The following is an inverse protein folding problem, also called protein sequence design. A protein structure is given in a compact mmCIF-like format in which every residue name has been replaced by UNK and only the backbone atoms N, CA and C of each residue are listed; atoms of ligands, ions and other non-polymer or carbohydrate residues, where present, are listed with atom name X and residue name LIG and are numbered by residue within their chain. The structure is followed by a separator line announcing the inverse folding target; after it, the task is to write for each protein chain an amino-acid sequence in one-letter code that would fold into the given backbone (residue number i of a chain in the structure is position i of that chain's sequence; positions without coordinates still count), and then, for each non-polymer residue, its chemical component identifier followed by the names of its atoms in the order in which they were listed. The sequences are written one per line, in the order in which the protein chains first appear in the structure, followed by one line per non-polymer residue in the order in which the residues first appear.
data_IF_661104054524
#
_entry.id   IF_661104054524
#
_cell.length_a   1.000
_cell.length_b   1.000
_cell.length_c   1.000
_cell.angle_alpha   90.00
_cell.angle_beta   90.00
_cell.angle_gamma   90.00
#
_symmetry.space_group_name_H-M   'P 1'
#
loop_
_entity.id
_entity.type
_entity.pdbx_description
1 polymer ?
#
# COMPACT_ATOMS: atom_id res chain seq x y z
N UNK A 1 16.38 -12.39 13.94
CA UNK A 1 14.93 -11.52 14.71
C UNK A 1 15.70 -11.70 15.73
N UNK A 2 15.21 -11.08 16.98
CA UNK A 2 15.35 -11.50 18.36
C UNK A 2 13.83 -12.16 19.10
N UNK A 3 13.80 -13.03 20.33
CA UNK A 3 12.81 -13.26 20.96
C UNK A 3 11.66 -12.18 20.96
N UNK A 4 11.95 -10.88 21.09
CA UNK A 4 11.20 -9.83 21.55
C UNK A 4 10.38 -9.61 20.14
N UNK A 5 10.84 -9.76 18.97
CA UNK A 5 10.45 -9.10 17.50
C UNK A 5 9.31 -10.30 17.10
N UNK A 6 9.96 -11.91 17.52
CA UNK A 6 8.60 -12.79 17.11
C UNK A 6 7.58 -12.50 18.50
N UNK A 7 7.82 -12.08 19.68
CA UNK A 7 6.67 -11.92 20.83
C UNK A 7 5.37 -10.93 20.02
N UNK A 8 6.55 -9.78 20.10
CA UNK A 8 5.76 -8.48 19.41
C UNK A 8 4.17 -8.85 17.97
N UNK A 9 4.99 -9.92 17.33
CA UNK A 9 4.57 -10.01 16.03
C UNK A 9 3.60 -10.83 16.31
N UNK A 10 3.46 -12.42 16.97
CA UNK A 10 2.21 -12.97 17.90
C UNK A 10 1.66 -11.99 18.36
N UNK A 11 1.85 -11.26 19.01
CA UNK A 11 0.49 -10.34 19.48
C UNK A 11 -0.09 -9.99 19.01
N UNK A 12 0.58 -9.12 17.86
CA UNK A 12 -0.63 -8.47 16.95
C UNK A 12 -1.43 -9.39 15.89
N UNK A 13 -0.50 -10.60 15.45
CA UNK A 13 -1.63 -11.46 15.11
C UNK A 13 -2.97 -12.00 15.82
N UNK A 14 -2.69 -12.60 16.77
CA UNK A 14 -3.45 -12.87 17.88
C UNK A 14 -4.58 -11.91 18.12
N UNK A 15 -4.07 -10.83 18.13
CA UNK A 15 -5.19 -9.28 18.82
C UNK A 15 -5.91 -9.06 17.15
N UNK A 16 -5.28 -9.36 16.36
CA UNK A 16 -6.38 -8.82 14.60
C UNK A 16 -7.10 -9.55 14.42
N UNK A 17 -7.06 -11.40 14.62
CA UNK A 17 -7.51 -12.08 14.83
C UNK A 17 -8.72 -12.22 15.25
N UNK A 18 -8.66 -11.77 16.64
CA UNK A 18 -9.46 -11.71 18.05
C UNK A 18 -10.83 -10.23 17.46
N UNK A 19 -9.89 -9.40 16.96
CA UNK A 19 -10.41 -8.63 16.38
C UNK A 19 -11.67 -8.67 15.06
N UNK A 20 -11.12 -9.46 14.34
CA UNK A 20 -11.82 -9.84 13.44
C UNK A 20 -13.27 -10.93 13.67
N UNK A 21 -12.79 -11.83 15.03
CA UNK A 21 -13.92 -12.44 15.50
C UNK A 21 -14.80 -11.75 16.07
N UNK A 22 -14.32 -10.55 16.96
CA UNK A 22 -15.12 -9.68 17.68
C UNK A 22 -16.66 -9.36 16.27
N UNK A 23 -15.75 -8.25 16.01
CA UNK A 23 -16.26 -7.35 14.96
C UNK A 23 -17.41 -8.49 13.99
N UNK A 24 -16.99 -10.22 13.64
CA UNK A 24 -17.80 -10.97 13.20
C UNK A 24 -19.59 -10.82 13.80
N UNK A 25 -18.66 -11.36 14.80
CA UNK A 25 -20.17 -11.57 16.31
C UNK A 25 -21.14 -10.01 15.56
N UNK A 26 -21.11 -9.58 15.18
CA UNK A 26 -21.81 -7.88 15.48
C UNK A 26 -22.34 -7.66 14.31
N UNK A 27 -22.03 -7.97 12.83
CA UNK A 27 -22.29 -8.23 11.46
C UNK A 27 -23.77 -9.25 11.39
N UNK A 28 -24.98 -8.04 11.10
CA UNK A 28 -26.12 -8.87 11.42
C UNK A 28 -27.13 -9.08 9.80
N UNK A 29 -26.29 -8.03 8.75
CA UNK A 29 -26.84 -8.40 7.66
C UNK A 29 -25.65 -8.26 6.07
N UNK A 30 -25.83 -8.59 4.52
CA UNK A 30 -25.06 -8.60 4.00
C UNK A 30 -24.18 -7.19 3.72
N UNK A 31 -25.18 -6.14 3.87
CA UNK A 31 -24.58 -4.82 3.67
C UNK A 31 -23.92 -4.16 5.02
N UNK A 32 -24.09 -4.38 6.32
CA UNK A 32 -23.19 -4.88 7.53
C UNK A 32 -21.85 -5.49 6.66
N UNK A 33 -21.95 -6.24 6.65
CA UNK A 33 -20.39 -7.11 6.17
C UNK A 33 -19.29 -6.68 5.07
N UNK A 34 -20.20 -6.21 4.15
CA UNK A 34 -19.70 -5.79 2.52
C UNK A 34 -19.47 -4.19 2.87
N UNK A 35 -20.16 -3.15 3.15
CA UNK A 35 -20.08 -2.06 3.22
C UNK A 35 -20.19 -0.75 4.95
N UNK A 36 -20.06 -2.24 6.10
CA UNK A 36 -19.95 -1.68 7.14
C UNK A 36 -21.37 -0.94 7.37
N UNK A 37 -21.90 -1.34 6.67
CA UNK A 37 -23.83 -0.68 7.25
C UNK A 37 -23.77 0.63 6.64
N UNK A 38 -23.01 1.18 5.88
CA UNK A 38 -22.73 2.56 5.30
C UNK A 38 -21.90 3.59 6.14
N UNK A 39 -21.98 3.40 7.74
CA UNK A 39 -22.14 3.89 8.96
C UNK A 39 -20.59 4.60 9.25
N UNK A 40 -19.97 4.22 8.28
CA UNK A 40 -17.82 4.02 8.45
C UNK A 40 -18.02 6.22 8.64
N UNK A 41 -17.36 6.54 9.52
CA UNK A 41 -16.89 7.78 9.65
C UNK A 41 -15.99 8.04 8.77
N UNK A 42 -16.08 9.11 8.67
CA UNK A 42 -14.93 9.65 7.17
C UNK A 42 -13.37 9.74 7.41
N UNK A 43 -13.13 9.86 8.82
CA UNK A 43 -11.81 10.00 9.04
C UNK A 43 -11.34 8.39 9.13
N UNK A 44 -12.06 7.31 9.70
CA UNK A 44 -11.85 6.22 9.85
C UNK A 44 -11.80 5.82 8.37
N UNK A 45 -12.56 5.76 7.69
CA UNK A 45 -12.35 5.49 5.75
C UNK A 45 -11.41 6.02 5.02
N UNK A 46 -11.18 7.26 5.83
CA UNK A 46 -9.92 8.10 5.00
C UNK A 46 -8.66 7.31 5.54
N UNK A 47 -8.44 6.76 6.84
CA UNK A 47 -7.19 6.45 7.39
C UNK A 47 -6.94 4.76 6.74
N UNK A 48 -8.22 3.93 6.61
CA UNK A 48 -8.29 3.20 6.20
C UNK A 48 -8.04 2.39 4.53
N UNK A 49 -8.40 3.93 3.91
CA UNK A 49 -7.87 3.80 2.36
C UNK A 49 -6.57 4.20 2.17
N UNK A 50 -5.91 5.33 3.29
CA UNK A 50 -4.12 5.57 3.47
C UNK A 50 -3.59 4.72 4.03
N UNK A 51 -4.14 2.98 4.78
CA UNK A 51 -3.24 2.07 5.14
C UNK A 51 -3.07 1.12 3.64
N UNK A 52 -4.15 1.41 2.97
CA UNK A 52 -4.20 0.15 1.94
C UNK A 52 -3.39 1.04 0.75
N UNK A 53 -3.07 1.90 0.61
CA UNK A 53 -2.21 2.17 -0.01
C UNK A 53 -0.61 2.52 0.57
N UNK A 54 -0.22 2.54 1.95
CA UNK A 54 0.79 2.39 2.10
C UNK A 54 1.04 0.95 2.58
N UNK A 55 1.59 0.15 1.60
CA UNK A 55 2.19 -1.08 1.77
C UNK A 55 3.70 -1.59 2.17
N UNK A 56 3.90 -2.59 2.30
CA UNK A 56 5.47 -2.80 2.28
C UNK A 56 6.22 -2.59 0.85
N UNK A 57 5.71 -1.93 -0.04
CA UNK A 57 6.36 -1.70 -1.32
C UNK A 57 6.95 -0.59 -1.61
N UNK A 58 5.70 0.14 -1.22
CA UNK A 58 5.53 1.78 -0.73
C UNK A 58 7.40 2.09 -0.13
N UNK A 59 7.44 2.23 0.57
CA UNK A 59 8.86 2.47 1.23
C UNK A 59 10.11 2.43 0.36
N UNK A 60 9.84 0.85 -0.03
CA UNK A 60 11.01 0.20 -0.66
C UNK A 60 10.83 0.82 -2.14
N UNK A 61 9.88 1.11 -3.09
CA UNK A 61 9.63 1.74 -4.39
C UNK A 61 10.23 3.22 -4.19
N UNK A 62 10.13 3.84 -3.10
CA UNK A 62 10.11 5.49 -2.85
C UNK A 62 11.62 5.81 -2.51
N UNK A 63 12.10 4.85 -1.55
CA UNK A 63 13.93 4.64 -1.73
C UNK A 63 14.09 4.56 -2.73
N UNK A 64 14.24 3.56 -3.84
CA UNK A 64 14.53 3.45 -4.64
C UNK A 64 14.53 4.81 -5.83
N UNK A 65 13.72 5.19 -5.87
CA UNK A 65 13.35 5.91 -6.67
C UNK A 65 14.18 7.66 -6.46
N UNK A 66 14.10 7.58 -4.98
CA UNK A 66 14.98 8.77 -4.45
C UNK A 66 16.50 8.35 -4.61
N UNK A 67 16.81 7.23 -4.75
CA UNK A 67 18.10 6.76 -4.70
C UNK A 67 19.05 7.11 -6.67
N UNK A 68 17.78 6.82 -6.90
CA UNK A 68 18.08 6.87 -8.45
C UNK A 68 17.93 7.84 -9.11
N UNK A 69 16.97 8.70 -8.57
CA UNK A 69 16.29 10.25 -9.28
C UNK A 69 15.93 10.82 -8.42
N UNK A 70 16.62 11.18 -7.56
CA UNK A 70 16.57 11.91 -6.37
C UNK A 70 15.06 12.30 -6.04
N UNK A 71 14.96 13.41 -5.27
CA UNK A 71 13.86 13.88 -4.11
C UNK A 71 12.43 14.23 -5.69
N UNK A 72 13.12 15.07 -6.59
CA UNK A 72 12.22 15.36 -8.03
C UNK A 72 11.38 14.02 -8.31
N UNK A 73 12.03 12.98 -8.56
CA UNK A 73 11.48 11.52 -8.58
C UNK A 73 10.33 10.83 -7.97
N UNK A 74 10.31 11.54 -7.03
CA UNK A 74 8.95 11.54 -5.95
C UNK A 74 7.65 11.93 -6.45
N UNK A 75 7.95 13.07 -7.08
CA UNK A 75 6.61 13.40 -7.84
C UNK A 75 5.83 12.79 -8.72
N UNK A 76 6.28 11.21 -9.07
CA UNK A 76 5.66 10.25 -9.67
C UNK A 76 4.55 9.59 -8.18
N UNK A 77 5.06 9.71 -7.11
CA UNK A 77 3.95 9.42 -5.48
C UNK A 77 3.25 10.20 -5.22
N UNK A 78 3.55 11.26 -5.12
CA UNK A 78 3.31 12.94 -4.58
C UNK A 78 2.03 13.38 -5.69
N UNK A 79 2.34 12.75 -7.02
CA UNK A 79 1.17 12.88 -8.35
C UNK A 79 -0.58 12.36 -7.96
N UNK A 80 -0.48 11.23 -6.75
CA UNK A 80 -1.35 10.75 -6.29
C UNK A 80 -2.19 11.52 -5.55
N UNK A 81 -1.35 11.96 -4.54
CA UNK A 81 -1.90 12.81 -3.76
C UNK A 81 -3.24 13.96 -4.30
N UNK A 82 -2.88 14.76 -5.27
CA UNK A 82 -3.44 15.24 -6.10
C UNK A 82 -4.95 14.58 -6.72
N UNK A 83 -4.50 13.23 -6.97
CA UNK A 83 -5.54 12.62 -7.87
C UNK A 83 -6.38 12.30 -6.71
N UNK A 84 -6.25 12.01 -5.74
CA UNK A 84 -7.20 11.47 -4.60
C UNK A 84 -7.70 12.66 -3.93
N UNK A 85 -6.93 13.74 -3.86
CA UNK A 85 -7.70 15.38 -3.49
C UNK A 85 -8.80 15.87 -4.64
N UNK A 86 -8.53 15.06 -5.73
CA UNK A 86 -9.67 15.74 -6.77
C UNK A 86 -11.00 14.43 -7.10
N UNK A 87 -10.55 12.99 -6.54
CA UNK A 87 -11.20 12.10 -6.28
C UNK A 87 -12.60 12.97 -5.30
N UNK A 88 -11.81 12.88 -4.04
CA UNK A 88 -12.66 13.02 -2.54
C UNK A 88 -13.71 14.33 -3.42
N UNK A 89 -13.27 15.16 -3.72
CA UNK A 89 -14.16 16.82 -3.89
C UNK A 89 -15.00 16.62 -5.03
N UNK A 90 -14.90 15.80 -5.81
CA UNK A 90 -15.57 15.80 -7.45
C UNK A 90 -16.13 14.52 -6.83
N UNK A 91 -15.14 13.18 -7.37
CA UNK A 91 -15.68 11.83 -7.83
C UNK A 91 -17.08 11.62 -6.88
N UNK A 92 -16.28 11.64 -5.39
CA UNK A 92 -16.51 10.79 -4.97
C UNK A 92 -18.09 11.35 -4.08
N UNK A 93 -18.51 12.05 -4.29
CA UNK A 93 -20.09 12.76 -4.10
C UNK A 93 -21.12 12.46 -5.12
N UNK A 94 -20.43 12.02 -6.34
CA UNK A 94 -20.88 11.67 -7.75
C UNK A 94 -21.49 10.40 -7.77
N UNK A 95 -20.41 9.53 -6.93
CA UNK A 95 -20.49 8.28 -7.08
C UNK A 95 -21.63 7.80 -5.59
N UNK A 96 -21.40 8.26 -4.78
CA UNK A 96 -22.33 8.24 -3.56
C UNK A 96 -23.84 8.18 -4.41
N UNK A 97 -23.73 9.66 -4.95
CA UNK A 97 -25.19 9.70 -5.05
C UNK A 97 -25.52 8.38 -6.51
N UNK A 98 -25.03 7.44 -7.08
CA UNK A 98 -25.09 6.66 -7.84
C UNK A 98 -25.94 5.60 -7.11
N UNK A 99 -25.87 5.42 -6.13
CA UNK A 99 -26.31 4.36 -5.40
C UNK A 99 -25.52 3.12 -5.65
N UNK A 100 -24.55 2.73 -6.80
CA UNK A 100 -23.94 1.35 -7.36
C UNK A 100 -23.29 0.85 -6.15
N UNK A 101 -23.18 -0.27 -5.84
CA UNK A 101 -21.86 -1.14 -4.34
C UNK A 101 -20.75 -1.07 -5.58
N UNK A 102 -20.70 -1.28 -6.67
CA UNK A 102 -19.11 -1.84 -7.22
C UNK A 102 -19.42 -0.97 -9.05
N UNK A 103 -17.62 -0.38 -9.36
CA UNK A 103 -17.49 -0.13 -10.36
C UNK A 103 -18.24 -0.72 -11.23
N UNK A 104 -18.13 -1.71 -11.29
CA UNK A 104 -18.75 -2.95 -12.79
C UNK A 104 -20.31 -2.67 -12.81
N UNK A 105 -20.63 -2.44 -11.74
CA UNK A 105 -22.23 -2.14 -11.48
C UNK A 105 -22.64 -0.78 -12.46
N UNK A 106 -21.60 0.34 -11.98
CA UNK A 106 -22.19 1.77 -12.74
C UNK A 106 -21.85 1.80 -14.17
N UNK A 107 -21.09 0.03 -14.90
CA UNK A 107 -21.04 0.23 -16.40
C UNK A 107 -22.22 0.24 -16.89
N UNK A 108 -23.36 -0.35 -16.25
CA UNK A 108 -24.64 -1.31 -16.48
C UNK A 108 -25.32 -0.18 -16.21
N UNK A 109 -25.21 0.93 -15.29
CA UNK A 109 -26.59 1.84 -14.91
C UNK A 109 -26.11 2.69 -15.98
N UNK A 110 -24.80 2.78 -16.33
CA UNK A 110 -24.98 3.92 -17.90
C UNK A 110 -24.84 3.53 -18.73
N UNK A 111 -25.07 2.32 -19.69
CA UNK A 111 -24.74 1.78 -21.03
C UNK A 111 -26.50 0.99 -21.11
N UNK A 112 -26.82 0.42 -20.06
CA UNK A 112 -27.83 -0.69 -20.47
C UNK A 112 -27.90 -1.74 -21.05
N UNK A 113 -29.03 -2.20 -21.41
CA UNK A 113 -29.19 -3.44 -22.02
C UNK A 113 -27.64 -4.59 -22.01
N UNK A 114 -28.52 -5.55 -22.79
CA UNK A 114 -27.95 -7.17 -23.07
C UNK A 114 -25.92 -6.81 -23.07
N UNK A 115 -25.57 -5.26 -24.35
CA UNK A 115 -24.01 -5.13 -24.43
C UNK A 115 -23.75 -4.54 -22.71
N UNK A 116 -24.59 -3.77 -22.00
CA UNK A 116 -23.95 -3.26 -21.21
C UNK A 116 -23.61 -4.10 -19.61
N UNK A 117 -24.55 -5.17 -19.32
CA UNK A 117 -24.50 -6.73 -18.78
C UNK A 117 -23.26 -7.13 -19.27
N UNK A 118 -23.04 -7.51 -20.21
CA UNK A 118 -21.43 -8.10 -21.16
C UNK A 118 -20.29 -7.66 -20.79
N UNK A 119 -20.05 -6.20 -20.48
CA UNK A 119 -19.47 -5.55 -20.25
C UNK A 119 -18.94 -4.94 -18.98
N UNK A 120 -19.91 -5.47 -17.96
CA UNK A 120 -20.19 -5.62 -17.13
C UNK A 120 -19.32 -6.52 -16.00
N UNK A 121 -19.64 -7.90 -16.91
CA UNK A 121 -18.87 -9.02 -16.62
C UNK A 121 -17.51 -9.48 -16.97
N UNK A 122 -17.04 -8.77 -18.05
CA UNK A 122 -15.80 -8.73 -18.70
C UNK A 122 -15.45 -7.59 -17.56
N UNK A 123 -15.26 -6.63 -17.20
CA UNK A 123 -14.73 -5.37 -16.04
C UNK A 123 -14.56 -6.29 -15.04
N UNK A 124 -15.90 -6.73 -14.59
CA UNK A 124 -15.79 -7.56 -13.00
C UNK A 124 -14.57 -8.41 -12.80
N UNK A 125 -14.70 -9.47 -14.10
CA UNK A 125 -13.35 -10.49 -14.37
C UNK A 125 -12.20 -9.93 -14.20
N UNK A 126 -11.78 -8.79 -15.25
CA UNK A 126 -10.81 -8.42 -15.35
C UNK A 126 -9.91 -7.30 -14.07
N UNK A 127 -11.09 -6.94 -13.41
CA UNK A 127 -10.33 -5.62 -11.79
C UNK A 127 -10.29 -7.02 -11.17
N UNK A 128 -11.19 -8.78 -11.06
CA UNK A 128 -11.09 -9.21 -9.60
C UNK A 128 -10.63 -9.93 -9.86
N UNK A 129 -9.84 -10.90 -11.04
CA UNK A 129 -8.83 -11.65 -10.99
C UNK A 129 -7.42 -11.19 -11.45
N UNK A 130 -7.15 -10.80 -12.84
CA UNK A 130 -5.97 -10.57 -13.36
C UNK A 130 -5.08 -9.27 -12.79
N UNK A 131 -6.01 -8.07 -12.54
CA UNK A 131 -5.32 -7.08 -11.84
C UNK A 131 -5.41 -7.62 -10.19
N UNK A 132 -5.97 -7.73 -9.77
CA UNK A 132 -5.96 -8.26 -8.18
C UNK A 132 -4.72 -9.21 -8.12
N UNK A 133 -4.39 -10.48 -9.05
CA UNK A 133 -3.34 -10.84 -8.77
C UNK A 133 -2.51 -10.88 -9.02
N UNK A 134 -1.87 -9.51 -10.24
CA UNK A 134 -1.08 -8.86 -10.18
C UNK A 134 -0.52 -8.17 -8.97
N UNK A 135 -1.43 -6.71 -8.33
CA UNK A 135 -1.29 -6.44 -7.42
C UNK A 135 -0.46 -7.18 -6.14
N UNK A 136 -1.58 -8.42 -5.73
CA UNK A 136 -1.13 -9.42 -4.54
C UNK A 136 0.26 -10.30 -4.67
N UNK A 137 0.63 -10.22 -6.04
CA UNK A 137 1.86 -11.20 -6.89
C UNK A 137 2.89 -10.05 -6.30
N UNK A 138 2.76 -8.44 -6.61
CA UNK A 138 3.42 -7.42 -6.38
C UNK A 138 3.82 -7.11 -4.77
N UNK A 139 2.89 -7.31 -3.73
CA UNK A 139 2.89 -7.38 -2.89
C UNK A 139 3.80 -8.23 -1.75
N UNK A 140 3.58 -9.27 -1.92
CA UNK A 140 4.28 -10.69 -1.80
C UNK A 140 5.47 -10.95 -2.15
N UNK A 141 5.75 -10.42 -3.26
CA UNK A 141 7.34 -10.07 -3.97
C UNK A 141 7.95 -8.82 -3.31
N UNK A 142 7.46 -7.84 -2.66
CA UNK A 142 7.96 -7.03 -1.59
C UNK A 142 8.49 -7.72 -0.29
N UNK A 143 7.17 -8.56 0.16
CA UNK A 143 7.08 -8.61 1.40
C UNK A 143 8.29 -9.83 1.38
N UNK A 144 8.58 -11.00 0.62
CA UNK A 144 9.75 -11.76 -0.03
C UNK A 144 11.31 -10.96 0.42
N UNK A 145 11.32 -9.93 0.01
CA UNK A 145 12.89 -9.11 -0.46
C UNK A 145 13.19 -9.09 1.24
N UNK A 146 11.83 -7.92 1.73
CA UNK A 146 11.89 -8.06 2.87
C UNK A 146 12.39 -9.02 4.36
N UNK A 147 11.45 -10.44 4.16
CA UNK A 147 11.69 -11.09 4.72
C UNK A 147 12.97 -11.56 4.66
N UNK A 148 13.98 -11.89 3.36
CA UNK A 148 14.96 -12.38 2.96
C UNK A 148 16.25 -11.56 3.50
N UNK A 149 16.09 -10.37 3.84
CA UNK A 149 16.94 -8.93 4.25
C UNK A 149 16.90 -9.14 5.62
N UNK A 150 15.82 -9.59 6.52
CA UNK A 150 15.78 -9.48 7.63
C UNK A 150 16.60 -10.71 8.11
N UNK A 151 16.71 -11.88 7.46
CA UNK A 151 17.14 -13.01 7.79
C UNK A 151 15.98 -14.43 8.88
N UNK A 152 14.73 -13.97 8.17
CA UNK A 152 13.31 -14.34 8.16
C UNK A 152 13.38 -15.98 7.35
N UNK A 153 13.57 -15.78 6.56
CA UNK A 153 13.41 -16.80 5.68
C UNK A 153 14.77 -17.06 4.45
N UNK A 154 15.46 -18.24 4.10
CA UNK A 154 16.56 -18.30 3.37
C UNK A 154 16.41 -18.86 1.84
N UNK A 155 15.06 -19.40 1.15
CA UNK A 155 14.72 -19.91 0.28
C UNK A 155 15.47 -21.18 0.52
N UNK A 156 15.53 -21.96 1.74
CA UNK A 156 15.74 -23.53 1.79
C UNK A 156 14.48 -23.88 1.65
N UNK A 157 15.11 -25.53 1.09
CA UNK A 157 13.46 -26.63 0.82
C UNK A 157 13.38 -27.05 2.22
N UNK A 158 11.85 -27.09 2.79
CA UNK A 158 11.40 -27.19 4.05
C UNK A 158 10.72 -28.56 3.59
N UNK A 159 9.86 -28.88 2.66
CA UNK A 159 9.00 -29.71 2.32
C UNK A 159 9.02 -29.85 1.00
N UNK A 160 9.49 -30.83 0.17
CA UNK A 160 9.33 -31.33 -1.29
C UNK A 160 9.83 -30.24 -2.08
N UNK A 161 8.90 -29.68 -3.06
CA UNK A 161 9.31 -28.66 -3.31
C UNK A 161 9.00 -26.95 -2.78
N UNK A 162 8.24 -27.01 -1.69
CA UNK A 162 8.35 -25.82 -1.32
C UNK A 162 9.51 -25.15 -0.04
N UNK A 163 9.56 -23.97 -0.58
CA UNK A 163 10.62 -23.09 0.58
C UNK A 163 9.93 -22.56 1.49
N UNK A 164 11.12 -22.04 2.50
CA UNK A 164 10.52 -21.86 3.41
C UNK A 164 9.93 -20.27 3.40
N UNK A 165 10.16 -19.82 2.26
CA UNK A 165 9.66 -18.43 1.36
C UNK A 165 8.25 -18.47 0.83
N UNK A 166 7.77 -19.58 0.48
CA UNK A 166 6.50 -19.81 0.01
C UNK A 166 5.68 -20.43 1.19
N UNK A 167 6.15 -21.15 1.87
CA UNK A 167 5.61 -21.36 3.24
C UNK A 167 5.33 -20.19 3.78
N UNK A 168 5.79 -19.43 4.31
CA UNK A 168 6.13 -18.32 5.03
C UNK A 168 4.44 -17.14 4.19
N UNK A 169 4.75 -16.87 3.15
CA UNK A 169 3.48 -16.04 2.05
C UNK A 169 2.02 -17.19 2.25
N UNK A 170 1.92 -18.36 1.91
CA UNK A 170 1.06 -19.06 2.36
C UNK A 170 0.41 -19.16 3.36
N UNK A 171 1.26 -19.30 4.43
CA UNK A 171 0.30 -18.79 5.80
C UNK A 171 0.31 -16.99 6.52
N UNK A 172 0.55 -15.97 5.51
CA UNK A 172 0.36 -14.84 5.85
C UNK A 172 -1.16 -14.79 4.96
N UNK A 173 -0.65 -15.69 3.69
CA UNK A 173 -1.78 -15.18 2.84
C UNK A 173 -3.24 -15.88 3.69
N UNK A 174 -3.11 -17.30 4.18
CA UNK A 174 -4.00 -17.54 4.84
C UNK A 174 -4.62 -17.15 6.26
N UNK A 175 -4.00 -16.66 6.57
CA UNK A 175 -3.88 -15.73 7.93
C UNK A 175 -4.51 -14.66 7.91
N UNK A 176 -4.66 -13.99 7.00
CA UNK A 176 -5.03 -12.29 6.09
C UNK A 176 -6.68 -12.75 5.36
N UNK A 177 -6.50 -13.83 4.41
CA UNK A 177 -7.85 -14.37 4.34
C UNK A 177 -8.64 -14.95 5.61
N UNK A 178 -8.76 -15.30 6.62
CA UNK A 178 -9.12 -15.62 7.65
C UNK A 178 -10.04 -14.39 8.29
N UNK A 179 -8.99 -13.80 8.61
CA UNK A 179 -10.08 -12.58 9.64
C UNK A 179 -10.11 -11.85 8.93
N UNK A 180 -10.20 -11.22 7.33
CA UNK A 180 -11.27 -10.67 6.13
C UNK A 180 -11.98 -11.27 6.12
N UNK A 181 -12.31 -12.53 5.42
CA UNK A 181 -13.57 -13.32 5.63
C UNK A 181 -14.37 -13.35 6.75
N UNK A 182 -13.88 -13.84 8.41
CA UNK A 182 -14.26 -13.75 9.53
C UNK A 182 -15.23 -11.96 9.62
N UNK A 183 -14.28 -11.34 9.56
CA UNK A 183 -15.01 -9.83 9.96
C UNK A 183 -15.59 -9.48 9.13
N UNK A 184 -15.85 -9.41 7.50
CA UNK A 184 -15.79 -8.10 6.73
C UNK A 184 -15.41 -6.66 6.35
N UNK A 185 -15.68 -5.64 6.22
CA UNK A 185 -15.12 -4.98 5.83
C UNK A 185 -15.13 -4.19 7.28
N UNK A 186 -15.84 -4.09 8.28
CA UNK A 186 -15.75 -3.25 9.66
C UNK A 186 -14.22 -3.94 10.26
N UNK A 187 -13.90 -4.82 9.80
CA UNK A 187 -12.26 -5.51 10.90
C UNK A 187 -11.82 -5.25 9.99
N UNK A 188 -11.61 -5.23 8.72
CA UNK A 188 -10.45 -4.23 7.86
C UNK A 188 -10.45 -3.14 7.87
N UNK A 189 -11.29 -2.24 8.41
CA UNK A 189 -11.07 -0.73 8.17
C UNK A 189 -10.70 -0.09 10.07
N UNK A 190 -10.91 -0.86 10.96
CA UNK A 190 -10.46 -1.16 12.19
C UNK A 190 -9.12 -1.66 12.06
N UNK A 191 -8.73 -2.82 11.57
CA UNK A 191 -7.34 -3.05 11.69
C UNK A 191 -6.24 -2.25 10.54
N UNK A 192 -6.59 -1.94 9.78
CA UNK A 192 -5.94 -0.96 8.95
C UNK A 192 -5.37 0.34 9.76
N UNK A 193 -7.02 1.12 10.44
CA UNK A 193 -6.55 2.15 11.61
C UNK A 193 -5.54 1.72 11.88
N UNK A 194 -5.05 0.33 12.93
CA UNK A 194 -3.90 0.18 13.84
C UNK A 194 -2.43 0.11 12.99
N UNK A 195 -2.87 -0.74 11.42
CA UNK A 195 -1.75 -1.29 11.20
C UNK A 195 -0.79 0.38 10.81
N UNK A 196 -1.93 1.37 9.99
CA UNK A 196 -1.37 2.63 9.87
C UNK A 196 -0.35 3.68 10.79
N UNK A 197 -1.09 3.30 12.08
CA UNK A 197 -0.23 4.17 13.45
C UNK A 197 0.56 3.33 13.27
N UNK A 198 0.60 1.62 13.38
CA UNK A 198 2.52 1.08 13.70
C UNK A 198 3.05 1.44 12.98
N UNK A 199 2.74 1.43 11.11
CA UNK A 199 3.56 1.97 9.88
C UNK A 199 4.05 3.08 9.94
N UNK A 200 3.58 3.90 10.23
CA UNK A 200 4.19 5.48 10.71
C UNK A 200 5.44 5.86 11.92
N UNK A 201 4.72 5.20 12.74
CA UNK A 201 5.50 4.87 13.64
C UNK A 201 7.07 3.93 13.83
N UNK A 202 7.35 2.90 13.32
CA UNK A 202 8.23 2.63 12.45
C UNK A 202 8.55 3.28 10.65
N UNK A 203 7.99 3.92 10.23
CA UNK A 203 8.79 4.71 9.14
C UNK A 203 9.73 5.78 9.85
N UNK A 204 9.14 6.31 11.33
CA UNK A 204 9.36 7.21 12.36
C UNK A 204 10.90 6.92 12.76
N UNK A 205 10.75 5.77 12.97
CA UNK A 205 12.09 5.42 14.00
C UNK A 205 12.88 4.79 12.78
N UNK A 206 12.61 4.38 11.52
CA UNK A 206 13.58 3.55 10.63
C UNK A 206 14.12 5.21 10.24
N UNK A 207 13.86 6.14 9.75
CA UNK A 207 14.31 7.73 9.49
C UNK A 207 15.16 8.28 10.33
N UNK A 208 14.46 7.91 11.96
CA UNK A 208 15.77 8.43 12.94
C UNK A 208 16.90 7.74 13.28
N UNK A 209 17.34 6.73 13.16
CA UNK A 209 18.19 5.54 12.77
C UNK A 209 19.06 5.92 11.67
N UNK A 210 18.28 5.75 10.52
CA UNK A 210 18.75 5.96 9.32
C UNK A 210 19.53 7.60 9.27
N UNK A 211 18.88 8.34 9.54
CA UNK A 211 19.60 9.62 9.88
C UNK A 211 21.02 10.23 10.76
N UNK A 212 20.86 9.12 12.20
CA UNK A 212 21.98 8.90 13.16
C UNK A 212 22.82 8.60 12.55
N UNK A 213 22.42 7.46 11.98
CA UNK A 213 23.45 6.27 11.19
C UNK A 213 24.39 7.65 10.21
N UNK A 214 23.48 8.34 9.33
CA UNK A 214 24.47 8.66 8.44
C UNK A 214 25.68 10.31 8.99
N UNK A 215 25.59 10.30 10.49
CA UNK A 215 26.26 11.31 11.45
C UNK A 215 24.84 12.23 11.42
N UNK A 216 23.90 12.85 10.94
CA UNK A 216 22.76 13.32 10.98
C UNK A 216 22.64 14.69 10.06
N UNK A 217 21.72 15.49 10.05
CA UNK A 217 21.42 15.89 8.44
C UNK A 217 22.45 16.92 7.70
N UNK A 218 23.26 17.77 8.42
CA UNK A 218 24.51 18.03 8.19
C UNK A 218 25.49 17.10 7.59
N UNK A 219 25.86 15.89 8.13
CA UNK A 219 26.56 15.15 7.52
C UNK A 219 26.02 14.52 5.98
N UNK A 220 24.91 14.37 6.60
CA UNK A 220 24.23 13.61 5.12
C UNK A 220 24.07 14.88 3.66
N UNK A 221 24.07 16.13 3.84
CA UNK A 221 24.04 17.02 3.16
C UNK A 221 25.36 17.34 2.37
N UNK A 222 26.52 17.25 3.57
CA UNK A 222 27.55 17.34 2.96
C UNK A 222 28.13 15.90 2.20
N UNK A 223 28.07 14.98 2.65
CA UNK A 223 27.85 13.60 1.66
C UNK A 223 27.47 13.69 0.25
N UNK A 224 25.93 14.31 -0.16
CA UNK A 224 25.53 14.42 -0.89
C UNK A 224 26.06 15.32 -1.59
N UNK A 225 26.71 16.34 -1.41
CA UNK A 225 27.00 17.75 -2.44
C UNK A 225 28.42 17.19 -2.96
N UNK A 226 28.85 16.16 -2.14
CA UNK A 226 30.04 15.36 -2.14
C UNK A 226 30.48 14.59 -3.55
N UNK A 227 28.82 13.98 -3.65
CA UNK A 227 28.22 13.23 -4.70
C UNK A 227 28.59 13.59 -6.43
N UNK A 228 28.64 15.12 -6.56
CA UNK A 228 28.57 16.19 -7.69
C UNK A 228 27.20 15.86 -8.49
N UNK A 229 26.77 15.62 -7.26
CA UNK A 229 24.63 15.22 -7.94
C UNK A 229 23.83 16.18 -7.41
N UNK A 230 24.07 17.89 -7.52
CA UNK A 230 22.73 18.29 -6.75
C UNK A 230 21.23 17.86 -7.49
N UNK A 231 21.29 17.57 -8.71
CA UNK A 231 19.89 17.04 -8.74
C UNK A 231 19.20 16.20 -7.98
N UNK A 232 19.67 15.28 -6.87
CA UNK A 232 19.71 14.71 -5.83
C UNK A 232 18.56 15.02 -4.83
N UNK A 233 18.78 16.74 -4.61
CA UNK A 233 18.42 17.54 -3.88
C UNK A 233 17.19 18.53 -4.32
N UNK A 234 16.79 18.32 -5.56
CA UNK A 234 15.97 19.01 -6.30
C UNK A 234 14.72 18.61 -6.18
N UNK A 235 13.69 19.42 -5.78
CA UNK A 235 12.79 19.23 -5.54
C UNK A 235 11.78 19.08 -6.69
N UNK A 236 11.63 19.95 -8.23
CA UNK A 236 11.04 19.73 -8.89
C UNK A 236 11.85 18.89 -10.20
N UNK A 237 10.99 18.47 -10.87
CA UNK A 237 11.80 17.86 -12.15
C UNK A 237 12.28 18.48 -12.91
N UNK A 238 12.38 19.85 -13.14
CA UNK A 238 12.87 20.80 -14.16
C UNK A 238 13.86 21.29 -13.36
N UNK A 239 14.57 22.52 -14.01
CA UNK A 239 15.54 23.80 -13.94
C UNK A 239 15.40 24.39 -14.66
N UNK A 240 15.17 25.76 -13.83
CA UNK A 240 14.72 27.09 -14.96
C UNK A 240 16.37 27.91 -15.26
N UNK A 241 16.79 27.30 -16.17
CA UNK A 241 18.05 28.31 -16.53
C UNK A 241 17.39 29.01 -17.69
N UNK A 242 19.01 29.81 -18.10
CA UNK A 242 18.82 31.04 -18.90
C UNK A 242 18.02 30.98 -20.42
N UNK A 243 18.44 29.59 -20.77
CA UNK A 243 17.70 29.28 -21.80
C UNK A 243 16.14 28.32 -22.14
N UNK A 244 16.01 28.23 -20.99
CA UNK A 244 14.58 28.04 -20.69
C UNK A 244 14.04 26.76 -19.84
N UNK A 245 13.25 26.20 -19.40
CA UNK A 245 12.73 25.00 -19.18
C UNK A 245 13.81 23.67 -19.16
N UNK A 246 14.67 23.37 -18.74
CA UNK A 246 14.88 22.11 -18.96
C UNK A 246 14.39 20.96 -17.79
N UNK A 247 14.29 20.02 -18.42
CA UNK A 247 13.67 18.73 -17.54
C UNK A 247 15.06 17.90 -16.72
N UNK A 248 15.10 17.94 -15.63
CA UNK A 248 16.00 16.58 -15.15
C UNK A 248 15.35 15.14 -15.91
N UNK A 249 15.95 15.16 -16.79
CA UNK A 249 16.23 13.74 -17.62
C UNK A 249 16.75 12.69 -16.78
N UNK A 250 16.02 11.64 -15.78
CA UNK A 250 16.57 10.55 -15.49
C UNK A 250 17.54 9.87 -16.07
N UNK A 251 18.45 10.21 -17.52
CA UNK A 251 19.03 9.16 -18.14
C UNK A 251 20.51 9.57 -17.94
N UNK A 252 20.77 10.29 -17.05
CA UNK A 252 21.91 10.22 -16.33
C UNK A 252 22.98 8.94 -15.57
N UNK A 253 22.68 8.05 -16.20
CA UNK A 253 22.25 7.23 -15.00
C UNK A 253 23.02 5.92 -16.73
N UNK A 254 24.06 6.23 -16.83
CA UNK A 254 24.54 4.91 -17.95
C UNK A 254 26.12 4.43 -16.95
#
# INVERSE_FOLDING_TARGET
MTFIDWFILFIYLIFSLVLGIYISLRNRNEEDYFVAGRRLNGLLAGMSMAATTFSIDTPLYVAGIIGTRGLAGNWEWWSFGLAHVAMTVIFAPLWRRSGVLTDAAFTELRYGGKPAAYLRAVKAFLLSVPINCIGIGYAFLAMRKVAESLGVVNGDIVFGTFTDTIILMILVASFVLIYTVLGGLWAVVVNDFLQLILALLGAFAVCYVALDASGGMKDLLIKLEGLNRPELLSLFPWTLNRDGLNWLDGSGIS
#
